data_IF_640713639947
#
_entry.id   IF_640713639947
#
_cell.length_a   1.000
_cell.length_b   1.000
_cell.length_c   1.000
_cell.angle_alpha   90.00
_cell.angle_beta   90.00
_cell.angle_gamma   90.00
#
_symmetry.space_group_name_H-M   'P 1'
#
loop_
_entity.id
_entity.type
_entity.pdbx_description
1 polymer ?
#
# COMPACT_ATOMS: atom_id res chain seq x y z
N UNK A 1 -8.58 -6.93 -8.45
CA UNK A 1 -7.68 -6.97 -7.56
C UNK A 1 -8.39 -8.52 -6.79
N UNK A 2 -7.64 -9.49 -6.13
CA UNK A 2 -8.18 -10.78 -5.66
C UNK A 2 -8.40 -10.28 -3.69
N UNK A 3 -7.47 -9.45 -3.37
CA UNK A 3 -7.77 -8.69 -1.99
C UNK A 3 -9.53 -8.35 -1.71
N UNK A 4 -9.94 -7.41 -3.10
CA UNK A 4 -11.56 -7.18 -2.93
C UNK A 4 -12.23 -8.17 -3.13
N UNK A 5 -12.40 -9.36 -3.68
CA UNK A 5 -12.80 -10.80 -3.61
C UNK A 5 -12.86 -11.66 -2.61
N UNK A 6 -12.06 -11.24 -1.63
CA UNK A 6 -11.45 -12.37 -0.48
C UNK A 6 -10.88 -13.60 -0.68
N UNK A 7 -10.43 -13.26 -2.01
CA UNK A 7 -9.58 -14.40 -2.29
C UNK A 7 -7.76 -14.33 -2.11
N UNK A 8 -7.90 -14.65 -0.52
CA UNK A 8 -6.42 -14.35 0.20
C UNK A 8 -4.78 -15.22 -0.09
N UNK A 9 -5.73 -16.61 -0.26
CA UNK A 9 -4.56 -17.28 -0.68
C UNK A 9 -4.24 -17.52 -2.34
N UNK A 10 -5.29 -17.14 -2.99
CA UNK A 10 -4.67 -17.16 -4.07
C UNK A 10 -4.03 -15.33 -4.71
N UNK A 11 -4.34 -14.29 -3.62
CA UNK A 11 -3.76 -12.86 -3.88
C UNK A 11 -2.28 -13.39 -3.36
N UNK A 12 -2.44 -14.31 -2.40
CA UNK A 12 -0.48 -14.16 -1.85
C UNK A 12 0.27 -15.10 -2.88
N UNK A 13 -0.01 -15.83 -3.22
CA UNK A 13 0.40 -16.54 -4.92
C UNK A 13 0.45 -15.82 -5.78
N UNK A 14 -0.11 -14.91 -6.24
CA UNK A 14 0.17 -13.76 -7.19
C UNK A 14 1.02 -13.03 -7.25
N UNK A 15 1.31 -12.41 -5.36
CA UNK A 15 2.13 -11.50 -4.97
C UNK A 15 3.75 -11.61 -4.89
N UNK A 16 3.98 -13.43 -4.38
CA UNK A 16 4.78 -13.81 -4.14
C UNK A 16 5.76 -13.61 -5.68
N UNK A 17 5.06 -14.41 -6.59
CA UNK A 17 5.36 -14.47 -8.20
C UNK A 17 5.41 -13.22 -8.85
N UNK A 18 4.86 -12.02 -8.26
CA UNK A 18 5.18 -10.97 -8.53
C UNK A 18 6.37 -10.49 -8.46
N UNK A 19 6.68 -10.44 -6.63
CA UNK A 19 8.08 -10.31 -5.70
C UNK A 19 9.07 -10.89 -6.54
N UNK A 20 9.31 -12.12 -6.70
CA UNK A 20 10.13 -13.32 -7.99
C UNK A 20 10.63 -12.44 -9.10
N UNK A 21 9.45 -12.08 -9.69
CA UNK A 21 9.59 -11.31 -11.13
C UNK A 21 10.33 -10.20 -11.17
N UNK A 22 9.65 -9.15 -10.27
CA UNK A 22 10.04 -7.88 -10.00
C UNK A 22 12.17 -7.59 -9.92
N UNK A 23 11.87 -8.88 -8.76
CA UNK A 23 13.29 -9.04 -8.08
C UNK A 23 14.57 -9.85 -8.79
N UNK A 24 14.13 -10.70 -10.12
CA UNK A 24 14.86 -11.49 -10.81
C UNK A 24 14.85 -11.13 -12.14
N UNK A 25 13.66 -10.77 -12.56
CA UNK A 25 13.96 -10.41 -14.41
C UNK A 25 13.57 -8.95 -14.95
N UNK A 26 13.35 -8.32 -13.93
CA UNK A 26 13.03 -6.39 -13.78
C UNK A 26 14.07 -5.82 -13.46
N UNK A 27 14.99 -6.63 -12.05
CA UNK A 27 15.95 -6.20 -11.87
C UNK A 27 15.22 -4.64 -10.58
N UNK A 28 14.18 -4.99 -9.96
CA UNK A 28 14.04 -3.97 -9.28
C UNK A 28 13.37 -4.04 -8.07
N UNK A 29 13.24 -3.45 -7.04
CA UNK A 29 12.27 -2.98 -5.96
C UNK A 29 10.87 -3.49 -5.70
N UNK A 30 10.40 -4.70 -5.31
CA UNK A 30 8.79 -4.89 -5.38
C UNK A 30 8.08 -4.07 -4.05
N UNK A 31 8.49 -2.79 -3.73
CA UNK A 31 8.18 -2.50 -2.98
C UNK A 31 6.22 -2.35 -2.68
N UNK A 32 5.26 -2.08 -3.61
CA UNK A 32 4.32 -2.52 -3.83
C UNK A 32 3.48 -3.52 -3.80
N UNK A 33 4.11 -4.75 -4.32
CA UNK A 33 3.53 -5.84 -4.19
C UNK A 33 3.99 -6.03 -2.67
N UNK A 34 5.26 -6.21 -2.11
CA UNK A 34 5.36 -6.66 -0.72
C UNK A 34 4.58 -6.00 0.03
N UNK A 35 4.10 -4.39 0.12
CA UNK A 35 3.19 -3.35 1.04
C UNK A 35 1.68 -4.44 0.94
N UNK A 36 1.41 -4.82 -0.71
CA UNK A 36 -0.03 -5.09 -0.51
C UNK A 36 0.11 -6.92 -0.23
N UNK A 37 1.17 -7.53 0.11
CA UNK A 37 1.17 -9.01 0.24
C UNK A 37 1.42 -8.48 2.05
N UNK A 38 1.86 -7.86 2.39
CA UNK A 38 1.40 -7.56 3.60
C UNK A 38 0.10 -6.94 4.17
N UNK A 39 -0.82 -6.55 3.65
CA UNK A 39 -1.92 -6.28 4.03
C UNK A 39 -2.85 -7.07 3.74
N UNK A 40 -2.19 -8.22 3.02
CA UNK A 40 -3.92 -9.46 2.56
C UNK A 40 -3.32 -10.58 3.44
N UNK A 41 -1.78 -10.67 4.14
CA UNK A 41 -1.63 -10.88 5.42
C UNK A 41 -2.55 -10.87 6.69
N UNK A 42 -1.80 -9.37 6.62
CA UNK A 42 -2.69 -8.50 7.81
C UNK A 42 -4.24 -8.81 7.72
N UNK A 43 -4.93 -8.74 7.19
CA UNK A 43 -6.22 -9.42 6.75
C UNK A 43 -6.32 -10.68 6.73
N UNK A 44 -5.94 -11.66 6.10
CA UNK A 44 -6.44 -13.00 6.74
C UNK A 44 -6.17 -13.70 7.55
N UNK A 45 -4.54 -13.22 8.18
CA UNK A 45 -4.19 -14.27 9.36
C UNK A 45 -3.79 -12.67 10.75
N UNK A 46 -4.49 -11.33 10.48
CA UNK A 46 -4.36 -10.79 11.44
C UNK A 46 -3.20 -10.35 11.14
N UNK A 47 -3.04 -8.66 11.91
CA UNK A 47 -2.36 -7.72 11.81
C UNK A 47 -0.51 -8.11 12.45
N UNK A 48 -0.20 -8.96 13.05
CA UNK A 48 1.50 -9.37 13.29
C UNK A 48 1.21 -10.13 12.02
N UNK A 49 0.76 -11.40 11.90
CA UNK A 49 1.15 -12.06 10.53
C UNK A 49 1.47 -11.80 9.81
N UNK A 50 1.03 -10.22 8.93
CA UNK A 50 1.49 -9.19 7.88
C UNK A 50 2.46 -8.73 8.02
N UNK A 51 2.73 -7.65 9.57
CA UNK A 51 3.95 -6.99 10.28
C UNK A 51 5.12 -8.28 10.63
N UNK A 52 5.03 -9.42 10.99
CA UNK A 52 6.33 -10.25 10.64
C UNK A 52 6.58 -10.56 9.77
N UNK A 53 5.78 -10.94 9.15
CA UNK A 53 6.40 -11.70 7.39
C UNK A 53 7.22 -10.08 6.81
N UNK A 54 6.78 -9.06 6.57
CA UNK A 54 7.52 -8.08 6.01
C UNK A 54 9.01 -7.82 7.02
N UNK A 55 8.70 -7.82 7.92
CA UNK A 55 9.56 -7.65 8.87
C UNK A 55 11.03 -8.88 8.88
N UNK A 56 10.37 -10.05 8.10
CA UNK A 56 10.98 -11.18 7.90
C UNK A 56 11.60 -11.40 6.39
N UNK A 57 11.03 -10.29 6.28
CA UNK A 57 11.44 -10.73 4.78
C UNK A 57 12.72 -10.34 4.08
N UNK A 58 13.34 -10.89 3.35
CA UNK A 58 14.65 -10.36 3.08
C UNK A 58 14.45 -9.03 1.92
N UNK A 59 15.65 -8.30 2.46
CA UNK A 59 15.22 -6.62 1.82
C UNK A 59 15.80 -6.85 0.20
N UNK A 60 15.19 -6.30 -0.46
CA UNK A 60 15.36 -6.18 -2.37
C UNK A 60 16.65 -6.47 -2.25
N UNK A 61 17.24 -7.40 -3.23
CA UNK A 61 18.85 -7.65 -3.73
C UNK A 61 19.43 -6.31 -5.07
N UNK A 62 18.42 -5.07 -5.00
CA UNK A 62 18.57 -4.26 -6.21
C UNK A 62 18.88 -2.77 -5.20
N UNK A 63 18.56 -2.98 -3.93
CA UNK A 63 18.77 -2.07 -2.99
C UNK A 63 17.40 -1.63 -2.05
N UNK A 64 17.31 0.02 -1.91
CA UNK A 64 16.09 0.39 -1.34
C UNK A 64 14.99 1.29 -2.26
N UNK A 65 14.48 1.40 -2.01
CA UNK A 65 12.95 2.16 -2.32
C UNK A 65 13.27 3.49 -2.40
N UNK A 66 13.77 4.46 -3.87
CA UNK A 66 14.15 5.63 -4.23
C UNK A 66 12.83 6.47 -3.87
N UNK A 67 11.44 6.03 -4.05
CA UNK A 67 10.21 6.98 -3.83
C UNK A 67 9.95 7.03 -2.21
N UNK A 68 10.51 8.35 -2.14
CA UNK A 68 10.19 8.63 -0.54
C UNK A 68 9.26 8.21 0.32
N UNK A 69 8.16 8.52 -0.36
CA UNK A 69 6.55 7.66 0.24
C UNK A 69 6.51 6.46 0.46
N UNK A 70 6.66 5.90 -0.89
CA UNK A 70 6.84 4.81 -1.13
C UNK A 70 7.69 3.62 0.25
N UNK A 71 8.94 4.12 -0.08
CA UNK A 71 9.80 3.52 1.16
C UNK A 71 8.90 3.61 3.01
N UNK A 72 8.09 5.40 2.78
CA UNK A 72 7.81 5.45 3.97
C UNK A 72 6.56 4.84 4.15
N UNK A 73 5.82 4.21 2.98
CA UNK A 73 4.61 3.16 3.50
C UNK A 73 5.31 1.62 3.64
N UNK A 74 5.97 1.38 2.97
CA UNK A 74 6.82 0.23 3.40
C UNK A 74 7.60 0.15 4.92
N UNK A 75 7.97 1.12 5.33
CA UNK A 75 8.17 1.55 6.77
C UNK A 75 7.39 1.44 7.92
N UNK A 76 5.86 1.46 7.08
CA UNK A 76 4.18 1.63 8.25
C UNK A 76 4.13 0.32 8.31
N UNK A 77 4.30 -0.48 6.77
CA UNK A 77 3.79 -1.75 6.92
C UNK A 77 5.02 -2.66 7.64
N UNK A 78 6.05 -2.26 7.81
CA UNK A 78 7.19 -2.54 8.72
C UNK A 78 7.21 -2.76 9.89
N UNK A 79 6.08 -1.70 10.75
CA UNK A 79 6.10 -1.03 11.97
C UNK A 79 7.65 -0.21 12.24
N UNK A 80 8.23 0.50 11.30
CA UNK A 80 9.08 1.30 11.77
C UNK A 80 8.68 2.34 12.27
N UNK A 81 7.94 3.05 10.89
CA UNK A 81 7.27 4.72 11.51
C UNK A 81 5.99 4.61 11.66
N UNK A 82 5.42 5.70 12.60
CA UNK A 82 4.23 5.52 12.28
C UNK A 82 3.23 6.48 11.90
N UNK A 83 1.99 6.01 11.34
CA UNK A 83 0.80 6.64 10.46
C UNK A 83 1.03 8.39 10.30
N UNK A 84 1.29 8.95 11.01
CA UNK A 84 1.76 10.17 11.64
C UNK A 84 2.70 11.12 10.90
N UNK A 85 4.01 9.94 10.63
CA UNK A 85 5.28 10.03 9.87
C UNK A 85 4.32 10.41 8.14
N UNK A 86 3.82 8.94 7.90
CA UNK A 86 3.11 9.22 6.73
C UNK A 86 2.44 10.16 6.37
N UNK A 87 1.02 11.04 7.04
CA UNK A 87 0.48 11.63 6.80
C UNK A 87 1.34 12.83 6.93
N UNK A 88 2.28 13.03 7.55
CA UNK A 88 3.00 14.79 7.45
C UNK A 88 3.76 14.72 6.12
N UNK A 89 4.06 13.73 5.82
CA UNK A 89 4.50 13.75 4.17
C UNK A 89 3.68 13.88 3.23
N UNK A 90 2.62 13.23 3.34
CA UNK A 90 0.97 14.07 1.90
C UNK A 90 1.21 15.14 2.48
N UNK A 91 1.08 15.74 3.81
CA UNK A 91 0.83 17.54 3.99
C UNK A 91 1.78 17.96 3.30
N UNK A 92 2.98 17.79 3.67
CA UNK A 92 4.45 18.45 3.06
C UNK A 92 4.84 18.41 1.57
N UNK A 93 3.84 17.57 1.39
CA UNK A 93 4.04 17.41 -0.12
C UNK A 93 2.66 17.85 -1.14
N UNK A 94 1.56 18.36 -0.44
CA UNK A 94 0.44 19.25 -0.97
C UNK A 94 1.31 20.66 -1.95
N UNK A 95 2.06 21.27 -0.90
CA UNK A 95 2.62 22.29 -1.24
C UNK A 95 3.98 22.27 -2.72
N UNK A 96 3.98 20.72 -3.21
CA UNK A 96 4.93 20.35 -3.86
C UNK A 96 4.19 19.57 -5.24
N UNK A 97 4.02 20.23 -6.35
CA UNK A 97 2.98 19.74 -7.76
C UNK A 97 3.64 18.31 -8.07
N UNK A 98 5.15 17.76 -7.87
CA UNK A 98 5.13 16.62 -8.54
C UNK A 98 4.62 15.26 -7.27
N UNK A 99 3.79 14.16 -7.97
CA UNK A 99 4.50 12.91 -7.28
C UNK A 99 2.81 12.51 -6.95
N UNK A 100 1.64 12.82 -7.04
CA UNK A 100 0.33 12.24 -6.75
C UNK A 100 -0.07 11.88 -5.21
N UNK A 101 1.07 12.57 -4.42
CA UNK A 101 1.20 12.33 -3.17
C UNK A 101 -0.13 12.53 -2.30
N UNK A 102 -0.81 13.02 -2.34
CA UNK A 102 -2.67 12.95 -1.74
C UNK A 102 -3.23 11.53 -2.04
N UNK A 103 -3.09 11.16 -3.60
CA UNK A 103 -3.81 9.58 -4.01
C UNK A 103 -2.93 8.77 -3.27
N UNK A 104 -1.66 8.75 -3.80
CA UNK A 104 -0.98 7.42 -2.97
C UNK A 104 -0.77 7.36 -1.54
N UNK A 105 -0.62 8.56 -1.00
CA UNK A 105 -0.43 8.71 1.09
C UNK A 105 -1.52 8.16 1.23
N UNK A 106 -2.91 8.86 0.98
CA UNK A 106 -4.05 8.26 1.62
C UNK A 106 -4.95 7.01 0.92
N UNK A 107 -4.30 7.03 -0.23
CA UNK A 107 -4.70 5.10 -0.50
C UNK A 107 -4.30 4.03 0.53
N UNK A 108 -2.72 4.13 0.44
CA UNK A 108 -1.71 3.51 0.90
C UNK A 108 -2.06 3.27 2.74
N UNK A 109 -2.68 4.64 3.62
CA UNK A 109 -3.03 4.62 5.11
C UNK A 109 -4.11 4.15 5.13
N UNK A 110 -5.15 4.02 3.91
CA UNK A 110 -6.34 3.32 4.03
C UNK A 110 -6.37 2.30 3.92
N UNK A 111 -5.11 1.46 3.03
CA UNK A 111 -5.16 0.15 3.02
C UNK A 111 -4.59 -0.10 4.19
N UNK A 112 -3.88 0.02 4.80
CA UNK A 112 -2.65 -0.56 6.34
C UNK A 112 -4.14 -0.29 7.16
N UNK A 113 -5.11 0.86 7.33
CA UNK A 113 -5.99 0.35 8.15
C UNK A 113 -7.27 -0.29 7.95
N UNK A 114 -7.47 -0.46 6.52
CA UNK A 114 -8.08 -1.86 6.59
C UNK A 114 -7.48 -3.06 6.90
N UNK A 115 -6.41 -3.29 6.88
CA UNK A 115 -5.49 -4.12 6.66
C UNK A 115 -5.72 -4.60 8.61
N UNK A 116 -5.58 -3.89 9.45
CA UNK A 116 -5.74 -3.66 10.26
C UNK A 116 -7.27 -3.72 10.99
N UNK A 117 -8.15 -4.14 10.59
CA UNK A 117 -9.48 -4.03 10.80
C UNK A 117 -10.44 -2.70 11.09
N UNK A 118 -9.38 -1.60 10.76
CA UNK A 118 -10.30 -0.16 11.02
C UNK A 118 -11.23 0.24 9.71
N UNK A 119 -12.09 -0.24 10.07
CA UNK A 119 -12.97 -0.14 8.77
C UNK A 119 -13.24 1.37 8.43
N UNK A 120 -13.61 1.66 9.43
CA UNK A 120 -14.35 3.48 9.20
C UNK A 120 -12.75 4.28 9.33
N UNK A 121 -12.43 4.34 9.87
CA UNK A 121 -10.63 5.31 9.41
C UNK A 121 -10.09 4.96 7.77
N UNK A 122 -10.23 3.65 7.48
CA UNK A 122 -9.71 3.33 6.45
C UNK A 122 -10.87 3.96 5.29
N UNK A 123 -11.98 3.51 5.32
CA UNK A 123 -13.23 4.65 4.54
C UNK A 123 -12.51 5.89 4.38
N UNK A 124 -12.81 6.22 6.09
CA UNK A 124 -12.49 7.92 5.56
C UNK A 124 -10.76 8.26 4.56
N UNK A 125 -9.68 7.67 5.17
CA UNK A 125 -8.80 7.73 4.21
C UNK A 125 -8.85 7.52 2.34
N UNK A 126 -9.68 6.53 2.36
CA UNK A 126 -10.10 6.56 0.58
C UNK A 126 -11.19 7.59 0.26
N UNK A 127 -11.76 7.70 0.92
CA UNK A 127 -12.49 9.54 0.30
C UNK A 127 -11.78 10.34 0.31
N UNK A 128 -10.65 10.70 1.22
CA UNK A 128 -9.47 11.53 0.86
C UNK A 128 -8.56 11.66 -0.47
N UNK A 129 -8.16 9.94 -1.03
CA UNK A 129 -7.84 9.53 -1.99
C UNK A 129 -8.68 9.87 -2.83
N UNK A 130 -9.83 9.63 -3.06
CA UNK A 130 -10.72 9.98 -4.24
C UNK A 130 -11.02 11.47 -4.51
N UNK A 131 -10.48 12.40 -3.62
CA UNK A 131 -10.15 13.78 -3.51
C UNK A 131 -9.27 14.40 -4.65
N UNK A 132 -8.16 13.67 -4.87
CA UNK A 132 -6.67 14.09 -5.58
C UNK A 132 -6.71 14.65 -6.69
N UNK A 133 -7.19 16.21 -6.88
CA UNK A 133 -7.20 16.59 -8.06
C UNK A 133 -6.55 16.53 -8.84
N UNK A 134 -5.32 16.37 -8.72
CA UNK A 134 -3.97 16.08 -10.13
C UNK A 134 -3.96 14.89 -10.59
N UNK A 135 -4.57 13.40 -10.08
CA UNK A 135 -4.83 11.89 -10.44
C UNK A 135 -5.22 11.61 -11.51
N UNK A 136 -4.10 11.55 -12.56
CA UNK A 136 -4.65 10.96 -13.72
C UNK A 136 -5.90 9.95 -14.04
N UNK A 137 -6.80 9.97 -14.91
CA UNK A 137 -7.92 9.03 -14.69
C UNK A 137 -7.41 7.76 -15.68
N UNK A 138 -5.96 7.63 -15.95
CA UNK A 138 -5.77 6.88 -16.77
C UNK A 138 -4.86 5.50 -16.51
N UNK A 139 -4.38 6.26 -14.69
CA UNK A 139 -3.50 5.69 -13.82
C UNK A 139 -4.76 4.86 -13.39
N UNK A 140 -4.25 3.27 -13.63
CA UNK A 140 -4.76 1.66 -12.03
C UNK A 140 -5.08 2.88 -10.88
N UNK A 141 -3.99 3.40 -10.37
CA UNK A 141 -3.80 3.53 -9.16
C UNK A 141 -5.75 4.80 -8.79
N UNK A 142 -5.90 5.47 -9.43
CA UNK A 142 -6.82 6.41 -9.46
C UNK A 142 -7.93 5.90 -9.78
N UNK A 143 -8.27 4.17 -9.79
CA UNK A 143 -9.43 3.67 -9.53
C UNK A 143 -9.09 2.64 -8.29
N UNK A 144 -8.43 2.75 -7.59
CA UNK A 144 -8.36 1.75 -6.75
C UNK A 144 -8.92 2.69 -5.57
N UNK A 145 -8.77 3.34 -4.61
CA UNK A 145 -9.51 3.90 -3.75
C UNK A 145 -10.96 3.72 -4.06
N UNK A 146 -12.08 4.20 -4.93
CA UNK A 146 -13.16 3.98 -5.83
C UNK A 146 -13.49 2.71 -5.72
N UNK A 147 -12.52 1.85 -5.62
CA UNK A 147 -12.86 0.42 -5.96
C UNK A 147 -13.32 -0.05 -4.33
N UNK A 148 -12.46 0.39 -3.03
CA UNK A 148 -12.17 0.06 -2.23
C UNK A 148 -13.46 0.57 -1.39
N UNK A 149 -14.12 1.92 -1.88
CA UNK A 149 -15.19 2.32 -1.50
C UNK A 149 -16.40 1.59 -1.68
N UNK A 150 -16.71 1.13 -3.00
CA UNK A 150 -17.62 0.30 -3.31
C UNK A 150 -17.36 -1.38 -2.77
N UNK A 151 -16.53 -2.02 -2.52
CA UNK A 151 -16.54 -3.03 -2.03
C UNK A 151 -17.29 -3.40 -0.25
N UNK A 152 -16.68 -1.99 0.36
CA UNK A 152 -17.12 -1.75 1.79
C UNK A 152 -18.63 -1.28 1.62
N UNK A 153 -19.73 -1.07 1.09
CA UNK A 153 -21.05 -0.73 0.88
C UNK A 153 -21.67 -1.95 0.67
#
# INVERSE_FOLDING_TARGET
MLYYNQKYPEALEQLDRAIDRYETLYEQVATEERVWRAAVLSRYHGRETGLAKIRSSPPSPYGTETRRLMGAVLDLFEGRVEEEEVLAMVEEARSNPYGNYDLYGFFYIGLYRDACGLAGPARAAMEQATRALRARQDDVMYHFPRLHLLWRT
#
